data_IF_240589944052
#
_entry.id   IF_240589944052
#
_cell.length_a   1.000
_cell.length_b   1.000
_cell.length_c   1.000
_cell.angle_alpha   90.00
_cell.angle_beta   90.00
_cell.angle_gamma   90.00
#
_symmetry.space_group_name_H-M   'P 1'
#
loop_
_entity.id
_entity.type
_entity.pdbx_description
1 polymer ?
#
# COMPACT_ATOMS: atom_id res chain seq x y z
N UNK A 1 -7.68 -11.34 12.47
CA UNK A 1 -6.76 -12.27 13.76
C UNK A 1 -6.77 -13.75 13.28
N UNK A 2 -7.79 -14.20 12.70
CA UNK A 2 -7.42 -15.51 12.36
C UNK A 2 -6.16 -16.04 11.46
N UNK A 3 -5.79 -15.27 10.72
CA UNK A 3 -4.71 -15.75 9.81
C UNK A 3 -3.85 -15.05 10.08
N UNK A 4 -3.63 -13.89 10.68
CA UNK A 4 -2.41 -13.07 11.35
C UNK A 4 -1.89 -12.81 12.70
N UNK A 5 -2.98 -13.67 13.53
CA UNK A 5 -2.64 -13.41 15.02
C UNK A 5 -3.15 -12.33 15.44
N UNK A 6 -3.57 -12.48 17.25
CA UNK A 6 -3.63 -11.18 17.84
C UNK A 6 -2.23 -10.31 17.81
N UNK A 7 -2.96 -8.98 18.01
CA UNK A 7 -1.86 -8.05 17.69
C UNK A 7 -0.78 -7.98 19.31
N UNK A 8 0.32 -7.79 18.72
CA UNK A 8 1.45 -7.74 20.20
C UNK A 8 0.65 -6.03 21.07
N UNK A 9 0.72 -5.94 22.54
CA UNK A 9 0.04 -4.89 23.18
C UNK A 9 1.38 -4.01 22.78
N UNK A 10 2.37 -3.68 22.12
CA UNK A 10 2.71 -2.53 21.20
C UNK A 10 2.22 -1.83 20.10
N UNK A 11 1.38 -2.67 19.36
CA UNK A 11 0.71 -2.65 18.39
C UNK A 11 -1.08 -1.67 18.75
N UNK A 12 -1.19 -2.45 19.73
CA UNK A 12 -2.59 -1.94 20.65
C UNK A 12 -2.13 -0.56 21.09
N UNK A 13 -0.99 -0.46 21.62
CA UNK A 13 -1.14 0.84 22.35
C UNK A 13 -0.96 2.11 21.65
N UNK A 14 -0.28 1.68 20.20
CA UNK A 14 -0.51 2.76 19.12
C UNK A 14 -1.26 2.78 18.53
N UNK A 15 -2.53 2.17 19.15
CA UNK A 15 -4.32 2.78 18.39
C UNK A 15 -4.64 3.96 19.30
N UNK A 16 -5.57 5.19 18.42
CA UNK A 16 -6.34 6.08 18.83
C UNK A 16 -7.37 5.77 19.73
N UNK A 17 -8.06 5.08 19.08
CA UNK A 17 -9.49 4.46 19.73
C UNK A 17 -9.06 3.82 20.78
N UNK A 18 -9.73 4.40 22.24
CA UNK A 18 -9.68 3.48 23.16
C UNK A 18 -10.47 2.39 23.23
N UNK A 19 -11.69 2.67 22.59
CA UNK A 19 -12.77 1.75 22.09
C UNK A 19 -12.18 0.60 21.62
N UNK A 20 -11.38 0.98 20.50
CA UNK A 20 -11.11 -0.46 19.47
C UNK A 20 -9.55 -1.50 20.60
N UNK A 21 -9.09 -0.35 20.82
CA UNK A 21 -8.18 -1.51 22.11
C UNK A 21 -8.63 -2.12 23.02
N UNK A 22 -9.83 -1.24 23.52
CA UNK A 22 -10.78 -2.49 24.72
C UNK A 22 -11.32 -3.66 23.96
N UNK A 23 -11.84 -3.48 22.94
CA UNK A 23 -12.66 -4.37 21.94
C UNK A 23 -11.39 -5.83 21.69
N UNK A 24 -10.24 -5.07 21.32
CA UNK A 24 -9.26 -6.07 20.51
C UNK A 24 -9.03 -7.12 21.94
N UNK A 25 -8.57 -6.66 23.12
CA UNK A 25 -8.46 -6.96 24.28
C UNK A 25 -9.18 -7.76 24.84
N UNK A 26 -10.47 -7.73 24.47
CA UNK A 26 -11.23 -8.77 25.38
C UNK A 26 -11.82 -9.98 24.06
N UNK A 27 -10.97 -9.76 23.06
CA UNK A 27 -10.57 -10.81 21.94
C UNK A 27 -9.54 -11.94 22.50
N UNK A 28 -10.49 -13.29 22.50
CA UNK A 28 -9.13 -14.41 22.47
C UNK A 28 -7.96 -14.60 22.17
N UNK A 29 -6.91 -14.84 22.71
CA UNK A 29 -5.70 -14.75 21.99
C UNK A 29 -5.05 -15.89 20.72
N UNK A 30 -4.72 -15.55 19.80
CA UNK A 30 -4.95 -16.71 18.56
C UNK A 30 -3.55 -16.06 18.28
N UNK A 31 -2.67 -17.46 18.09
CA UNK A 31 -1.49 -17.58 17.05
C UNK A 31 -1.19 -17.30 15.72
N UNK A 32 -0.56 -16.05 15.37
CA UNK A 32 -0.31 -16.73 13.59
C UNK A 32 -0.76 -17.77 12.94
N UNK A 33 -1.13 -17.99 12.07
CA UNK A 33 -1.08 -19.65 11.46
C UNK A 33 0.08 -19.18 10.25
N UNK A 34 0.80 -20.44 10.02
CA UNK A 34 1.93 -20.86 8.98
C UNK A 34 0.69 -20.59 7.61
N UNK A 35 1.48 -19.72 6.63
CA UNK A 35 0.56 -19.44 5.46
C UNK A 35 0.71 -20.64 4.65
N UNK A 36 1.99 -21.48 4.47
CA UNK A 36 2.09 -22.37 3.74
C UNK A 36 0.83 -23.17 4.47
N UNK A 37 0.56 -23.76 5.18
CA UNK A 37 -0.75 -24.59 5.98
C UNK A 37 -2.41 -23.91 5.22
N UNK A 38 -2.05 -22.66 4.97
CA UNK A 38 -3.22 -22.02 4.45
C UNK A 38 -3.67 -21.85 2.98
N UNK A 39 -2.01 -21.62 2.50
CA UNK A 39 -2.38 -21.52 0.57
C UNK A 39 -1.98 -22.60 0.34
N UNK A 40 -2.22 -24.02 0.15
CA UNK A 40 -1.53 -25.36 -0.04
C UNK A 40 -1.52 -25.24 -1.57
N UNK A 41 -0.54 -25.76 -1.64
CA UNK A 41 -0.04 -25.53 -3.33
C UNK A 41 0.41 -24.87 -4.05
N UNK A 42 0.54 -23.14 -3.27
CA UNK A 42 1.05 -22.13 -3.76
C UNK A 42 2.44 -21.90 -3.93
N UNK A 43 3.27 -21.30 -5.12
CA UNK A 43 5.03 -20.90 -4.42
C UNK A 43 5.45 -20.72 -3.29
N UNK A 44 5.60 -21.36 -2.93
CA UNK A 44 6.76 -20.92 -1.43
C UNK A 44 7.51 -19.18 -1.82
N UNK A 45 7.49 -18.54 -2.55
CA UNK A 45 8.10 -17.39 -2.89
C UNK A 45 6.61 -16.43 -3.12
N UNK A 46 5.65 -16.68 -3.45
CA UNK A 46 4.38 -16.07 -3.08
C UNK A 46 3.81 -16.23 -1.71
N UNK A 47 3.64 -17.55 -1.22
CA UNK A 47 3.44 -17.50 0.54
C UNK A 47 4.56 -16.77 1.48
N UNK A 48 5.52 -16.40 0.59
CA UNK A 48 6.96 -15.69 1.83
C UNK A 48 6.38 -13.95 1.58
N UNK A 49 5.98 -13.81 0.28
CA UNK A 49 5.90 -12.31 -0.37
C UNK A 49 4.26 -12.06 0.30
N UNK A 50 3.53 -12.71 0.47
CA UNK A 50 2.19 -12.75 1.41
C UNK A 50 2.19 -12.78 2.83
N UNK A 51 3.40 -13.42 3.29
CA UNK A 51 3.60 -13.23 4.62
C UNK A 51 4.45 -11.95 5.19
N UNK A 52 4.77 -10.95 4.28
CA UNK A 52 5.44 -10.04 3.85
C UNK A 52 4.45 -9.11 4.17
N UNK A 53 3.34 -9.11 3.34
CA UNK A 53 2.34 -8.08 3.23
C UNK A 53 1.24 -8.06 4.00
N UNK A 54 0.62 -9.33 4.71
CA UNK A 54 -0.20 -9.12 5.66
C UNK A 54 0.03 -9.15 6.96
N UNK A 55 0.98 -8.12 7.30
CA UNK A 55 1.50 -7.89 8.66
C UNK A 55 0.43 -6.70 9.33
N UNK A 56 0.04 -6.91 10.57
CA UNK A 56 -1.11 -6.21 11.45
C UNK A 56 -0.23 -5.12 11.34
N UNK A 57 0.56 -5.02 11.85
CA UNK A 57 2.06 -3.61 11.84
C UNK A 57 1.92 -2.73 10.57
N UNK A 58 1.38 -2.16 10.21
CA UNK A 58 1.58 -1.31 8.81
C UNK A 58 3.01 -0.69 8.56
N UNK A 59 3.30 -0.32 9.88
CA UNK A 59 5.37 0.35 9.74
C UNK A 59 6.42 -0.79 9.47
N UNK A 60 5.77 -2.28 9.44
CA UNK A 60 6.34 -3.84 9.14
C UNK A 60 6.09 -4.60 8.15
N UNK A 61 5.26 -3.74 7.21
CA UNK A 61 4.85 -3.95 5.84
C UNK A 61 5.77 -4.31 5.10
N UNK A 62 5.90 -4.94 4.15
CA UNK A 62 7.23 -4.47 2.82
C UNK A 62 6.39 -3.34 2.12
N UNK A 63 7.09 -2.47 1.82
CA UNK A 63 7.01 -1.60 1.29
C UNK A 63 6.53 -1.95 -0.71
N UNK A 64 6.07 -1.16 -1.37
CA UNK A 64 5.92 -1.67 -3.02
C UNK A 64 7.33 -1.82 -3.93
N UNK A 65 8.53 -0.75 -3.61
CA UNK A 65 9.65 -0.98 -4.15
C UNK A 65 10.49 -2.13 -3.61
N UNK A 66 10.32 -2.59 -2.39
CA UNK A 66 11.12 -3.96 -1.84
C UNK A 66 10.31 -5.05 -2.21
N UNK A 67 8.77 -4.94 -2.73
CA UNK A 67 8.07 -6.34 -3.47
C UNK A 67 8.92 -6.02 -4.87
N UNK A 68 8.49 -5.09 -4.95
CA UNK A 68 8.89 -5.60 -6.87
C UNK A 68 10.09 -6.16 -6.45
N UNK A 69 11.43 -5.80 -5.93
CA UNK A 69 12.89 -6.38 -5.85
C UNK A 69 12.75 -8.04 -5.00
N UNK A 70 11.22 -8.35 -4.94
CA UNK A 70 10.88 -9.85 -4.04
C UNK A 70 11.91 -10.71 -5.05
N UNK A 71 12.27 -12.02 -4.96
CA UNK A 71 12.39 -12.92 -5.76
C UNK A 71 11.14 -13.73 -6.58
N UNK A 72 10.15 -13.42 -6.16
CA UNK A 72 8.72 -14.07 -6.55
C UNK A 72 8.76 -13.29 -7.99
N UNK A 73 9.02 -12.17 -8.47
CA UNK A 73 9.29 -11.26 -9.36
C UNK A 73 10.82 -10.71 -10.04
N UNK A 74 11.12 -12.33 -9.87
CA UNK A 74 12.57 -12.10 -10.65
C UNK A 74 12.51 -11.92 -12.05
N UNK A 75 11.57 -12.71 -12.64
CA UNK A 75 11.41 -12.40 -14.28
C UNK A 75 11.30 -11.58 -14.80
N UNK A 76 10.32 -10.44 -14.15
CA UNK A 76 9.91 -9.47 -14.44
C UNK A 76 10.37 -7.94 -14.07
N UNK A 77 11.17 -8.00 -12.80
CA UNK A 77 11.62 -7.19 -11.92
C UNK A 77 12.66 -6.66 -12.66
N UNK A 78 12.27 -4.97 -13.39
CA UNK A 78 13.58 -3.80 -14.20
C UNK A 78 14.22 -2.82 -13.01
N UNK A 79 14.59 -2.58 -12.23
CA UNK A 79 14.79 -1.05 -11.41
C UNK A 79 14.77 -0.33 -12.70
N UNK A 80 15.10 -0.37 -14.26
CA UNK A 80 15.43 0.59 -14.70
C UNK A 80 14.23 1.22 -15.77
N UNK A 81 13.02 0.19 -15.67
CA UNK A 81 11.90 0.15 -15.52
C UNK A 81 10.62 0.37 -14.77
N UNK A 82 11.33 1.07 -13.58
CA UNK A 82 10.23 0.99 -12.31
C UNK A 82 10.50 2.55 -11.98
N UNK A 83 10.04 3.36 -12.54
CA UNK A 83 10.59 4.78 -12.14
C UNK A 83 9.51 4.96 -11.13
N UNK A 84 9.92 6.43 -10.42
CA UNK A 84 9.25 7.17 -8.98
C UNK A 84 8.61 8.08 -9.63
N UNK A 85 7.49 8.68 -9.40
CA UNK A 85 6.76 9.94 -9.97
C UNK A 85 7.65 10.92 -9.42
N UNK A 86 7.08 12.21 -9.88
CA UNK A 86 7.22 13.71 -9.36
C UNK A 86 6.70 13.97 -8.20
N UNK A 87 7.45 14.64 -6.98
CA UNK A 87 6.58 14.88 -6.18
C UNK A 87 5.30 15.66 -6.50
N UNK A 88 4.35 15.37 -5.81
CA UNK A 88 3.18 15.96 -6.26
C UNK A 88 2.88 17.05 -5.13
N UNK A 89 2.46 18.31 -5.27
CA UNK A 89 1.86 19.16 -4.60
C UNK A 89 0.34 18.98 -4.04
N UNK A 90 0.17 18.50 -2.63
CA UNK A 90 -1.20 17.87 -2.46
C UNK A 90 -1.33 19.46 -1.24
N UNK A 91 -1.11 20.52 -1.14
CA UNK A 91 -1.51 21.68 -0.19
C UNK A 91 -2.51 22.05 -0.48
N UNK A 92 -3.56 21.51 -1.44
CA UNK A 92 -4.58 22.26 -1.54
C UNK A 92 -5.67 21.31 -0.53
N UNK A 93 -5.14 20.15 -0.35
CA UNK A 93 -6.17 19.25 0.56
C UNK A 93 -6.57 19.69 2.09
N UNK A 94 -5.69 20.72 2.49
CA UNK A 94 -5.48 21.46 3.93
C UNK A 94 -6.53 22.62 3.59
N UNK A 95 -6.96 23.09 2.30
CA UNK A 95 -7.73 24.55 1.95
C UNK A 95 -9.04 24.35 2.78
N UNK A 96 -9.41 25.21 3.06
CA UNK A 96 -10.64 25.62 3.15
C UNK A 96 -11.26 27.04 2.26
N UNK A 97 -11.73 26.13 1.04
CA UNK A 97 -12.09 27.40 -0.15
C UNK A 97 -13.61 27.20 -0.51
N UNK A 98 -14.58 27.95 -0.68
CA UNK A 98 -16.07 28.32 -1.10
C UNK A 98 -15.96 27.29 -2.31
N UNK A 99 -17.15 26.77 -2.97
CA UNK A 99 -17.61 26.18 -4.11
C UNK A 99 -17.03 26.93 -5.36
N UNK A 100 -17.17 28.05 -5.64
CA UNK A 100 -17.40 28.86 -6.81
C UNK A 100 -15.39 29.51 -6.86
N UNK A 101 -15.05 29.09 -5.71
CA UNK A 101 -12.93 28.67 -6.06
C UNK A 101 -13.13 27.52 -6.41
N UNK A 102 -13.42 26.72 -5.65
CA UNK A 102 -13.05 24.95 -6.14
C UNK A 102 -13.32 24.52 -8.06
N UNK A 103 -14.29 25.38 -8.22
CA UNK A 103 -14.88 25.32 -9.48
C UNK A 103 -13.92 26.39 -10.51
N UNK A 104 -13.23 27.58 -10.05
CA UNK A 104 -12.84 28.36 -10.94
C UNK A 104 -11.18 27.58 -10.85
N UNK A 105 -10.84 27.03 -9.56
CA UNK A 105 -9.52 26.36 -9.97
C UNK A 105 -9.51 25.28 -10.77
N UNK A 106 -10.94 24.29 -10.71
CA UNK A 106 -11.03 23.11 -11.33
C UNK A 106 -10.77 23.51 -12.82
N UNK A 107 -11.72 24.91 -13.34
CA UNK A 107 -11.88 25.08 -15.15
C UNK A 107 -10.39 25.98 -15.15
N UNK A 108 -8.93 26.14 -14.35
CA UNK A 108 -8.03 26.55 -14.65
C UNK A 108 -7.17 24.93 -15.23
N UNK A 109 -7.32 23.97 -14.28
CA UNK A 109 -6.90 22.83 -14.97
C UNK A 109 -6.95 22.21 -16.45
N UNK A 110 -8.69 22.34 -16.55
CA UNK A 110 -9.21 21.58 -17.54
C UNK A 110 -8.76 22.54 -18.73
N UNK A 111 -8.28 23.92 -18.71
CA UNK A 111 -7.64 24.99 -19.78
C UNK A 111 -6.37 25.09 -20.02
N UNK A 112 -5.26 24.57 -18.77
CA UNK A 112 -3.92 24.23 -18.96
C UNK A 112 -3.44 22.33 -19.12
N UNK A 113 -4.23 21.96 -19.25
CA UNK A 113 -3.99 20.56 -19.56
C UNK A 113 -3.48 20.52 -21.22
N UNK A 114 -2.32 19.94 -21.43
CA UNK A 114 -1.78 18.99 -22.26
C UNK A 114 -1.81 18.06 -22.37
N UNK A 115 -2.44 17.43 -23.68
CA UNK A 115 -2.11 16.20 -24.01
C UNK A 115 -0.95 15.68 -23.98
N UNK A 116 -0.45 14.68 -23.85
CA UNK A 116 0.52 13.85 -24.00
C UNK A 116 1.13 13.37 -25.19
N UNK A 117 2.01 13.44 -25.67
CA UNK A 117 2.70 13.13 -27.29
C UNK A 117 2.15 11.44 -27.44
N UNK A 118 1.57 11.35 -28.39
CA UNK A 118 1.34 9.85 -28.67
C UNK A 118 2.48 9.38 -29.17
N UNK A 119 3.61 8.95 -28.79
CA UNK A 119 4.97 8.37 -29.54
C UNK A 119 4.21 7.06 -28.76
N UNK A 120 4.08 6.01 -30.38
CA UNK A 120 3.66 4.30 -29.67
C UNK A 120 5.34 3.88 -29.12
N UNK A 121 4.79 3.24 -28.18
CA UNK A 121 5.64 2.62 -27.04
C UNK A 121 6.79 2.28 -28.32
N UNK A 122 8.40 3.22 -27.49
CA UNK A 122 9.48 2.52 -28.23
C UNK A 122 9.53 0.68 -27.59
N UNK A 123 9.23 -0.07 -28.50
CA UNK A 123 9.54 -1.09 -28.17
C UNK A 123 10.88 -1.64 -28.00
N UNK A 124 10.82 -1.71 -26.84
CA UNK A 124 12.51 -2.60 -26.12
C UNK A 124 12.75 -4.10 -26.84
N UNK A 125 13.65 -4.11 -27.24
CA UNK A 125 13.83 -5.33 -27.73
C UNK A 125 14.20 -6.40 -27.33
#
# INVERSE_FOLDING_TARGET
MRLTGTPPASLIGRMPSHEARNYINSLPQMPKRNFADVFIGANPLAVDLLEKMLVLDTDKRITASEALAHPYFAQYHDPDDEPEAEPYDQSFESRELEIEEWKRLTYEEVVSFEPPSFDGDEMES
#
